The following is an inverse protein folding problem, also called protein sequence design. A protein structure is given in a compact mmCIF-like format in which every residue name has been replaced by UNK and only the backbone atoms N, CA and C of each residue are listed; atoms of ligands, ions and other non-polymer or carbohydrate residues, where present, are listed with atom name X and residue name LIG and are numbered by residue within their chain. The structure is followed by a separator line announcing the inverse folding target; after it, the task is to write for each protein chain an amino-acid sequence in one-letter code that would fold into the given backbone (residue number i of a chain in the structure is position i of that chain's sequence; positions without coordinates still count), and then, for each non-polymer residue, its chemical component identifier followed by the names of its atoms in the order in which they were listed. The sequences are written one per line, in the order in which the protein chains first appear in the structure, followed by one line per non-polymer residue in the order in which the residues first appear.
data_IF_682940348575
#
_entry.id   IF_682940348575
#
_cell.length_a   1.000
_cell.length_b   1.000
_cell.length_c   1.000
_cell.angle_alpha   90.00
_cell.angle_beta   90.00
_cell.angle_gamma   90.00
#
_symmetry.space_group_name_H-M   'P 1'
#
loop_
_entity.id
_entity.type
_entity.pdbx_description
1 polymer ?
#
# COMPACT_ATOMS: atom_id res chain seq x y z
N UNK A 1 -33.31 -2.53 -16.64
CA UNK A 1 -33.30 -1.23 -16.37
C UNK A 1 -33.51 -1.28 -14.77
N UNK A 2 -34.00 -2.09 -14.53
CA UNK A 2 -34.03 -2.77 -13.02
C UNK A 2 -32.18 -2.62 -12.03
N UNK A 3 -32.11 -3.51 -12.39
CA UNK A 3 -30.25 -4.09 -11.81
C UNK A 3 -30.20 -2.74 -11.60
N UNK A 4 -29.38 -1.77 -12.55
CA UNK A 4 -28.76 -0.29 -12.54
C UNK A 4 -28.98 0.32 -11.32
N UNK A 5 -30.53 0.27 -11.14
CA UNK A 5 -31.62 1.12 -9.97
C UNK A 5 -31.16 0.40 -8.74
N UNK A 6 -31.52 -0.68 -8.77
CA UNK A 6 -31.63 -1.39 -7.57
C UNK A 6 -29.46 -1.46 -6.72
N UNK A 7 -28.30 -1.57 -8.03
CA UNK A 7 -27.56 -1.32 -7.33
C UNK A 7 -26.79 0.12 -6.81
N UNK A 8 -27.63 0.90 -7.81
CA UNK A 8 -27.36 2.43 -7.13
C UNK A 8 -28.21 2.86 -6.08
N UNK A 9 -29.05 2.11 -5.40
CA UNK A 9 -29.85 2.12 -3.81
C UNK A 9 -28.97 1.42 -3.03
N UNK A 10 -27.77 0.24 -3.71
CA UNK A 10 -27.30 -0.35 -2.51
C UNK A 10 -25.75 -0.06 -2.24
N UNK A 11 -25.54 1.06 -3.41
CA UNK A 11 -24.38 2.02 -3.60
C UNK A 11 -24.54 3.29 -2.73
N UNK A 12 -25.70 3.35 -2.62
CA UNK A 12 -25.99 4.64 -1.40
C UNK A 12 -26.42 4.41 -0.32
N UNK A 13 -27.32 3.46 0.43
CA UNK A 13 -27.48 2.37 1.16
C UNK A 13 -26.21 2.25 2.22
N UNK A 14 -25.09 2.26 1.66
CA UNK A 14 -23.73 1.51 2.09
C UNK A 14 -23.09 2.64 2.76
N UNK A 15 -23.29 4.33 2.40
CA UNK A 15 -22.87 6.14 2.55
C UNK A 15 -23.21 6.24 4.03
N UNK A 16 -24.29 4.98 4.04
CA UNK A 16 -25.00 5.87 5.85
C UNK A 16 -24.38 4.93 6.59
N UNK A 17 -23.88 3.29 6.67
CA UNK A 17 -23.67 2.78 7.74
C UNK A 17 -22.20 2.75 8.25
N UNK A 18 -21.11 4.13 7.66
CA UNK A 18 -19.95 3.94 8.39
C UNK A 18 -20.11 5.23 9.16
N UNK A 19 -20.86 6.07 9.06
CA UNK A 19 -21.15 7.07 10.37
C UNK A 19 -20.21 7.15 11.09
N UNK A 20 -20.07 6.46 11.73
CA UNK A 20 -18.96 6.11 13.05
C UNK A 20 -17.15 5.74 13.40
N UNK A 21 -16.58 5.78 11.72
CA UNK A 21 -15.82 5.22 11.26
C UNK A 21 -14.94 6.20 10.36
N UNK A 22 -14.46 6.75 10.58
CA UNK A 22 -13.25 7.62 9.18
C UNK A 22 -12.71 6.53 8.72
N UNK A 23 -12.95 7.20 7.29
CA UNK A 23 -12.06 6.79 6.17
C UNK A 23 -10.94 7.42 6.54
N UNK A 24 -10.00 6.75 5.83
CA UNK A 24 -8.42 7.86 5.37
C UNK A 24 -7.74 7.49 4.20
N UNK A 25 -6.81 8.03 3.82
CA UNK A 25 -6.25 8.27 2.83
C UNK A 25 -4.63 8.61 3.08
N UNK A 26 -3.80 7.51 2.44
CA UNK A 26 -2.47 7.79 2.55
C UNK A 26 -1.58 7.68 1.67
N UNK A 27 -0.36 7.84 1.38
CA UNK A 27 1.08 8.08 0.58
C UNK A 27 1.91 7.32 1.29
N UNK A 28 2.68 6.45 1.07
CA UNK A 28 4.21 6.02 1.45
C UNK A 28 5.05 6.55 0.05
N UNK A 29 6.51 7.02 0.81
CA UNK A 29 7.53 7.37 -0.19
C UNK A 29 8.66 6.20 0.55
N UNK A 30 9.43 6.17 -0.13
CA UNK A 30 10.67 5.09 -0.16
C UNK A 30 12.19 4.58 -1.25
N UNK A 31 12.39 3.79 -0.35
CA UNK A 31 13.55 3.10 -0.83
C UNK A 31 13.64 1.72 -0.39
N UNK A 32 14.39 1.04 -1.70
CA UNK A 32 14.04 -0.45 -1.48
C UNK A 32 15.28 -0.84 -2.29
N UNK A 33 14.81 -2.43 -2.73
CA UNK A 33 14.58 -3.49 -3.59
C UNK A 33 14.18 -3.54 -4.55
N UNK A 34 13.43 -4.10 -5.03
CA UNK A 34 13.15 -5.04 -6.34
C UNK A 34 13.57 -5.84 -6.94
N UNK A 35 12.94 -6.97 -7.03
CA UNK A 35 13.86 -8.37 -7.12
C UNK A 35 13.17 -9.08 -8.40
N UNK A 36 13.23 -10.37 -9.16
CA UNK A 36 12.29 -11.38 -9.78
C UNK A 36 13.53 -12.42 -10.06
N UNK A 37 13.52 -13.03 -11.35
CA UNK A 37 14.05 -14.17 -11.69
C UNK A 37 16.06 -13.84 -11.99
N UNK A 38 16.28 -11.90 -11.38
CA UNK A 38 17.03 -11.72 -11.59
C UNK A 38 17.98 -11.44 -10.15
N UNK A 39 19.20 -10.69 -10.18
CA UNK A 39 19.38 -10.07 -8.87
C UNK A 39 18.64 -9.17 -8.74
N UNK A 40 18.92 -8.95 -7.38
CA UNK A 40 18.05 -7.62 -6.71
C UNK A 40 18.68 -6.31 -7.13
N UNK A 41 18.04 -5.38 -7.47
CA UNK A 41 18.08 -4.10 -8.07
C UNK A 41 17.59 -2.90 -6.67
N UNK A 42 18.24 -2.01 -7.21
CA UNK A 42 18.08 -0.24 -5.87
C UNK A 42 16.62 0.17 -6.63
N UNK A 43 16.00 0.51 -5.81
CA UNK A 43 14.37 1.16 -5.96
C UNK A 43 14.01 2.03 -5.47
N UNK A 44 13.34 3.70 -6.10
CA UNK A 44 12.10 4.48 -5.30
C UNK A 44 10.75 3.45 -5.47
N UNK A 45 10.23 4.01 -4.19
CA UNK A 45 8.70 3.60 -3.67
C UNK A 45 8.08 4.57 -3.77
N UNK A 46 6.83 3.76 -4.69
CA UNK A 46 5.97 5.32 -4.24
C UNK A 46 4.18 4.40 -4.29
N UNK A 47 3.62 4.47 -3.10
CA UNK A 47 2.75 4.14 -2.96
C UNK A 47 1.41 5.25 -2.64
N UNK A 48 -0.07 4.62 -2.92
CA UNK A 48 -1.46 5.59 -2.65
C UNK A 48 -2.01 4.30 -2.12
N UNK A 49 -2.78 4.62 -0.85
CA UNK A 49 -3.65 3.70 -0.34
C UNK A 49 -4.92 4.35 0.31
N UNK A 50 -6.04 3.76 0.46
CA UNK A 50 -7.27 3.91 0.89
C UNK A 50 -7.29 2.54 2.71
N UNK A 51 -8.00 3.21 3.10
CA UNK A 51 -8.09 2.75 4.46
C UNK A 51 -9.52 2.47 4.77
N UNK A 52 -10.40 1.88 4.67
CA UNK A 52 -11.91 1.47 4.77
C UNK A 52 -11.91 0.35 5.91
N UNK A 53 -12.97 0.90 6.98
CA UNK A 53 -13.21 0.62 7.90
C UNK A 53 -14.08 -0.67 7.59
N UNK A 54 -14.07 -1.82 8.72
CA UNK A 54 -14.82 -3.26 8.06
C UNK A 54 -16.06 -3.05 9.13
N UNK A 55 -16.90 -3.64 8.45
CA UNK A 55 -18.19 -4.37 9.55
C UNK A 55 -18.36 -5.00 10.46
N UNK A 56 -16.89 -5.59 10.56
CA UNK A 56 -16.35 -7.59 11.19
C UNK A 56 -15.55 -7.04 12.22
N UNK A 57 -14.98 -6.02 12.40
CA UNK A 57 -13.92 -5.50 13.89
C UNK A 57 -13.76 -4.13 13.53
N UNK A 58 -13.78 -3.90 15.21
CA UNK A 58 -13.27 -2.14 15.65
C UNK A 58 -11.57 -2.34 15.46
N UNK A 59 -10.70 -3.08 15.54
CA UNK A 59 -9.28 -3.29 15.56
C UNK A 59 -8.83 -3.93 14.33
N UNK A 60 -9.58 -4.08 13.29
CA UNK A 60 -8.85 -4.61 11.68
C UNK A 60 -9.59 -3.43 10.77
N UNK A 61 -8.74 -2.34 9.97
CA UNK A 61 -8.94 -1.59 9.11
C UNK A 61 -8.52 -2.52 7.71
N UNK A 62 -9.40 -2.15 6.45
CA UNK A 62 -9.48 -3.03 5.21
C UNK A 62 -8.37 -1.78 4.39
N UNK A 63 -7.10 -1.84 4.09
CA UNK A 63 -6.51 -1.32 3.01
C UNK A 63 -5.84 -1.64 1.88
N UNK A 64 -6.49 -0.98 1.08
CA UNK A 64 -6.56 -0.89 -0.58
C UNK A 64 -5.41 -0.25 -0.66
N UNK A 65 -4.32 -0.73 -1.62
CA UNK A 65 -3.08 -0.10 -2.20
C UNK A 65 -2.71 -0.18 -3.27
N UNK A 66 -2.50 0.74 -4.23
CA UNK A 66 -1.29 0.77 -5.09
C UNK A 66 -0.15 1.30 -5.04
N UNK A 67 0.80 0.44 -5.48
CA UNK A 67 2.08 0.10 -5.23
C UNK A 67 3.01 0.27 -6.43
N UNK A 68 3.90 1.42 -6.54
CA UNK A 68 5.15 1.95 -8.28
C UNK A 68 6.39 1.19 -7.16
N UNK A 69 7.24 0.63 -7.64
CA UNK A 69 8.68 0.54 -7.61
C UNK A 69 9.41 0.57 -9.00
N UNK A 70 10.22 1.27 -8.44
CA UNK A 70 11.45 1.35 -10.20
C UNK A 70 12.82 1.95 -10.05
N UNK A 71 13.32 1.25 -10.75
CA UNK A 71 15.18 1.54 -10.39
C UNK A 71 15.69 2.84 -10.22
N UNK A 72 16.56 2.68 -9.44
CA UNK A 72 17.45 4.61 -8.97
C UNK A 72 18.06 4.84 -9.88
N UNK A 73 18.81 3.46 -10.46
CA UNK A 73 19.48 4.09 -12.02
C UNK A 73 18.91 4.95 -12.68
N UNK A 74 17.73 5.13 -13.03
CA UNK A 74 16.82 6.25 -13.97
C UNK A 74 17.12 7.70 -13.83
N UNK A 75 16.80 7.49 -12.43
CA UNK A 75 17.16 9.20 -11.73
C UNK A 75 18.71 9.85 -11.90
N UNK A 76 20.00 8.81 -12.38
CA UNK A 76 21.21 9.32 -12.33
C UNK A 76 21.24 10.29 -13.96
N UNK A 77 21.70 11.07 -14.08
CA UNK A 77 21.81 12.16 -14.88
C UNK A 77 22.58 11.82 -16.36
N UNK A 78 23.43 10.82 -16.41
CA UNK A 78 24.19 10.18 -16.98
C UNK A 78 24.01 8.70 -17.66
N UNK A 79 22.51 8.15 -17.23
CA UNK A 79 22.16 7.17 -17.86
C UNK A 79 21.48 6.73 -19.21
N UNK A 80 22.08 5.75 -20.04
CA UNK A 80 21.65 5.97 -21.59
C UNK A 80 20.83 4.70 -21.90
N UNK A 81 20.19 3.97 -20.89
CA UNK A 81 19.71 2.66 -21.03
C UNK A 81 18.58 3.23 -21.18
N UNK A 82 18.26 2.58 -22.59
CA UNK A 82 16.64 2.93 -22.97
C UNK A 82 15.37 1.92 -22.38
N UNK A 83 15.88 1.36 -20.94
CA UNK A 83 14.71 0.54 -20.96
C UNK A 83 15.18 0.73 -18.64
N UNK A 84 14.34 0.96 -18.01
CA UNK A 84 14.54 0.72 -16.46
C UNK A 84 13.53 -0.04 -16.15
N UNK A 85 13.67 -0.88 -15.27
CA UNK A 85 13.04 -1.80 -14.16
C UNK A 85 12.09 -1.57 -13.23
N UNK A 86 11.22 -1.74 -13.67
CA UNK A 86 9.47 -1.57 -12.60
C UNK A 86 8.72 -2.55 -12.49
N UNK A 87 8.31 -2.55 -11.18
CA UNK A 87 7.17 -3.29 -10.83
C UNK A 87 5.83 -2.05 -10.36
N UNK A 88 4.46 -2.70 -10.67
CA UNK A 88 3.61 -2.23 -10.34
C UNK A 88 2.20 -3.13 -9.57
N UNK A 89 1.90 -2.87 -8.39
CA UNK A 89 0.60 -3.88 -7.75
C UNK A 89 -0.31 -3.38 -7.48
N UNK A 90 -0.95 -3.51 -7.03
CA UNK A 90 -2.08 -3.58 -5.93
C UNK A 90 -2.60 -4.36 -4.91
N UNK A 91 -2.88 -3.66 -3.83
CA UNK A 91 -3.31 -4.88 -2.84
C UNK A 91 -4.30 -4.93 -1.68
N UNK A 92 -4.20 -5.62 -1.27
CA UNK A 92 -5.37 -5.28 -0.31
C UNK A 92 -5.01 -6.06 1.25
N UNK A 93 -4.89 -5.35 2.26
CA UNK A 93 -4.55 -5.79 3.41
C UNK A 93 -5.35 -5.52 4.20
N UNK A 94 -5.39 -5.81 5.56
CA UNK A 94 -5.71 -6.14 6.57
C UNK A 94 -4.90 -5.15 7.95
N UNK A 95 -5.22 -4.41 8.65
CA UNK A 95 -4.27 -2.90 9.44
C UNK A 95 -4.82 -3.77 10.78
N UNK A 96 -4.14 -3.54 11.36
CA UNK A 96 -3.67 -3.42 13.20
C UNK A 96 -3.17 -2.34 13.34
N UNK A 97 -3.14 -1.36 14.45
CA UNK A 97 -2.55 -0.33 15.13
C UNK A 97 -3.26 -0.49 16.04
N UNK A 98 -1.32 -0.22 16.92
CA UNK A 98 -1.99 -0.11 18.84
C UNK A 98 -1.18 1.14 18.74
N UNK A 99 -2.15 2.07 19.48
CA UNK A 99 -1.49 3.49 20.02
C UNK A 99 -1.07 3.22 21.52
N UNK A 100 0.15 3.57 21.53
CA UNK A 100 1.10 3.81 22.51
C UNK A 100 1.24 4.97 23.01
N UNK A 101 1.74 5.48 24.39
CA UNK A 101 1.75 6.65 25.21
C UNK A 101 2.72 7.92 24.24
N UNK A 102 2.20 8.56 24.87
CA UNK A 102 3.03 10.09 24.09
C UNK A 102 2.27 10.13 22.67
N UNK A 103 1.29 10.04 22.05
CA UNK A 103 0.70 9.96 20.77
C UNK A 103 1.89 9.42 19.90
N UNK A 104 2.54 8.18 20.26
CA UNK A 104 3.12 7.24 19.56
C UNK A 104 2.48 5.86 18.93
N UNK A 105 2.22 5.21 17.57
CA UNK A 105 1.50 4.32 17.44
C UNK A 105 2.60 3.37 16.87
N UNK A 106 2.25 1.93 16.73
CA UNK A 106 2.43 1.05 15.82
C UNK A 106 1.26 0.36 14.97
N UNK A 107 1.88 -0.02 13.83
CA UNK A 107 1.00 -0.12 12.66
C UNK A 107 1.33 -1.56 12.11
N UNK A 108 0.77 -2.78 12.27
CA UNK A 108 1.01 -3.93 11.40
C UNK A 108 0.06 -4.17 10.34
N UNK A 109 0.50 -4.62 9.39
CA UNK A 109 -0.72 -5.09 7.77
C UNK A 109 -0.04 -6.97 7.69
N UNK A 110 -0.75 -7.21 7.02
CA UNK A 110 -0.76 -8.74 6.31
C UNK A 110 -1.65 -8.43 5.03
N UNK A 111 -1.42 -8.95 4.18
CA UNK A 111 -2.80 -8.97 3.05
C UNK A 111 -2.00 -9.49 1.61
N UNK A 112 -2.87 -9.63 0.74
CA UNK A 112 -2.79 -10.44 -0.67
C UNK A 112 -2.24 -9.11 -1.52
N UNK A 113 -1.60 -9.32 -2.60
CA UNK A 113 -1.12 -8.91 -3.14
C UNK A 113 -1.00 -8.87 -5.03
N UNK A 114 -0.90 -8.53 -5.91
CA UNK A 114 -1.02 -8.90 -6.99
C UNK A 114 0.02 -7.50 -7.61
N UNK A 115 1.13 -8.27 -8.28
CA UNK A 115 2.40 -7.42 -8.58
C UNK A 115 2.74 -8.07 -10.37
N UNK A 116 2.83 -6.73 -11.06
CA UNK A 116 3.07 -6.73 -12.53
C UNK A 116 4.40 -6.64 -12.11
N UNK A 117 5.11 -7.95 -12.69
CA UNK A 117 6.67 -8.01 -12.97
C UNK A 117 7.03 -7.16 -14.28
N UNK A 118 7.97 -6.22 -14.24
CA UNK A 118 8.43 -5.57 -15.98
C UNK A 118 9.77 -5.57 -15.38
N UNK A 119 10.46 -6.21 -14.51
CA UNK A 119 11.92 -5.68 -14.23
C UNK A 119 13.03 -6.46 -15.81
N UNK A 120 12.12 -6.97 -16.80
CA UNK A 120 12.61 -7.14 -17.95
C UNK A 120 11.48 -6.98 -18.98
N UNK A 121 12.12 -6.10 -20.27
CA UNK A 121 11.43 -5.84 -20.93
C UNK A 121 10.67 -6.84 -21.78
N UNK A 122 11.08 -8.18 -21.99
CA UNK A 122 10.11 -8.74 -22.67
C UNK A 122 9.00 -8.83 -22.04
N UNK A 123 8.82 -9.27 -20.51
CA UNK A 123 8.01 -10.27 -19.55
C UNK A 123 7.42 -8.89 -19.26
N UNK A 124 5.46 -8.95 -18.65
CA UNK A 124 4.69 -7.97 -18.26
C UNK A 124 3.83 -9.27 -17.78
N UNK A 125 4.27 -9.54 -16.88
CA UNK A 125 3.54 -10.83 -16.36
C UNK A 125 2.94 -10.77 -14.75
N UNK A 126 1.82 -10.65 -14.57
CA UNK A 126 1.25 -10.61 -13.30
C UNK A 126 1.57 -11.48 -12.56
N UNK A 127 1.87 -11.27 -11.01
CA UNK A 127 2.00 -12.25 -10.25
C UNK A 127 1.41 -12.04 -8.60
N UNK A 128 0.89 -12.89 -8.25
CA UNK A 128 0.03 -12.75 -6.87
C UNK A 128 0.77 -13.81 -5.64
N UNK A 129 0.70 -12.75 -4.82
CA UNK A 129 1.51 -13.16 -3.52
C UNK A 129 1.04 -12.51 -2.38
N UNK A 130 2.06 -12.11 -1.38
CA UNK A 130 1.51 -11.56 0.26
C UNK A 130 2.24 -10.24 0.34
N UNK A 131 1.82 -9.42 0.93
CA UNK A 131 2.42 -8.19 1.94
C UNK A 131 2.18 -8.17 2.78
N UNK A 132 3.54 -7.89 3.51
CA UNK A 132 3.41 -7.64 5.26
C UNK A 132 4.37 -6.22 5.55
N UNK A 133 3.74 -5.80 6.15
CA UNK A 133 4.35 -4.26 6.87
C UNK A 133 4.28 -3.99 8.21
N UNK A 134 5.24 -3.31 8.70
CA UNK A 134 5.43 -2.76 10.03
C UNK A 134 5.60 -1.36 10.24
N UNK A 135 4.93 -0.13 10.94
CA UNK A 135 4.94 1.03 10.77
C UNK A 135 5.16 1.51 12.25
N UNK A 136 6.33 2.57 12.61
CA UNK A 136 6.09 3.30 13.46
C UNK A 136 5.86 4.34 13.38
N UNK A 137 4.49 5.33 14.23
CA UNK A 137 4.71 6.78 13.73
C UNK A 137 4.06 7.58 15.30
N UNK A 138 4.09 8.68 14.58
CA UNK A 138 3.31 9.73 15.22
C UNK A 138 2.09 9.86 15.17
N UNK A 139 0.98 9.94 15.79
CA UNK A 139 -0.77 10.02 16.16
C UNK A 139 -0.83 11.93 16.00
N UNK A 140 -0.69 12.75 14.90
CA UNK A 140 -1.46 14.23 15.39
C UNK A 140 -3.07 14.54 16.01
N UNK A 141 -3.21 13.18 15.47
CA UNK A 141 -4.61 13.14 16.20
C UNK A 141 -5.34 14.05 17.45
N UNK A 142 -4.54 14.02 18.08
CA UNK A 142 -4.51 14.36 19.77
C UNK A 142 -6.26 13.67 20.00
N UNK A 143 -7.22 14.09 20.39
CA UNK A 143 -8.66 14.32 20.51
C UNK A 143 -9.68 14.06 19.68
N UNK A 144 -8.97 14.67 18.15
CA UNK A 144 -9.79 14.40 17.00
C UNK A 144 -10.05 12.60 16.19
N UNK A 145 -11.42 12.42 15.29
CA UNK A 145 -11.31 11.49 15.19
C UNK A 145 -10.47 11.58 13.99
N UNK A 146 -10.04 13.11 12.90
CA UNK A 146 -9.94 13.75 11.99
C UNK A 146 -8.51 14.13 12.32
N UNK A 147 -7.87 14.29 11.12
CA UNK A 147 -6.39 14.39 11.13
C UNK A 147 -5.54 13.99 10.28
N UNK A 148 -3.75 14.34 11.06
CA UNK A 148 -3.32 13.50 10.24
C UNK A 148 -1.88 12.74 10.85
N UNK A 149 -0.98 11.72 10.29
CA UNK A 149 -0.41 10.38 10.82
C UNK A 149 0.65 10.40 10.32
N UNK A 150 1.95 10.43 10.88
CA UNK A 150 3.36 9.82 9.86
C UNK A 150 3.80 8.69 10.34
N UNK A 151 5.01 8.39 9.68
CA UNK A 151 5.19 7.40 10.30
C UNK A 151 6.66 6.79 9.37
N UNK A 152 7.55 5.50 9.55
CA UNK A 152 8.18 5.09 9.29
C UNK A 152 8.36 3.85 9.43
N UNK A 153 8.09 2.99 8.35
CA UNK A 153 8.12 1.29 8.18
C UNK A 153 8.87 0.91 7.70
N UNK A 154 8.88 -0.44 7.02
CA UNK A 154 9.18 -1.54 6.61
C UNK A 154 8.29 -2.00 5.74
N UNK A 155 8.36 -2.60 4.43
CA UNK A 155 7.19 -3.35 3.57
C UNK A 155 7.98 -3.98 2.64
N UNK A 156 7.25 -5.58 3.22
CA UNK A 156 8.16 -6.86 1.86
C UNK A 156 6.72 -7.18 1.33
N UNK A 157 7.01 -6.87 -0.26
CA UNK A 157 5.78 -8.00 -1.06
C UNK A 157 6.54 -9.16 -1.38
N UNK A 158 6.14 -10.33 -1.58
CA UNK A 158 6.64 -11.64 -2.29
C UNK A 158 5.35 -11.92 -3.11
N UNK A 159 5.82 -12.55 -4.13
CA UNK A 159 5.17 -13.41 -5.15
C UNK A 159 5.14 -14.87 -5.22
N UNK A 160 4.12 -15.77 -5.86
CA UNK A 160 4.00 -17.26 -5.35
C UNK A 160 3.95 -17.89 -6.74
N UNK A 161 4.12 -16.92 -7.80
CA UNK A 161 3.62 -17.06 -9.00
C UNK A 161 4.40 -16.98 -10.33
N UNK A 162 4.37 -17.45 -11.28
CA UNK A 162 5.48 -16.96 -12.72
C UNK A 162 7.32 -16.90 -12.14
N UNK A 163 7.29 -15.28 -12.14
CA UNK A 163 8.67 -15.17 -12.03
C UNK A 163 8.98 -14.99 -10.59
N UNK A 164 8.29 -14.77 -9.46
CA UNK A 164 8.51 -15.09 -7.79
C UNK A 164 9.37 -13.36 -7.74
N UNK A 165 8.70 -12.99 -8.27
CA UNK A 165 8.60 -10.93 -8.53
C UNK A 165 8.70 -10.83 -6.36
N UNK A 166 9.76 -10.15 -6.28
CA UNK A 166 9.31 -8.95 -5.45
C UNK A 166 10.03 -7.98 -4.57
N UNK A 167 9.90 -7.28 -3.66
CA UNK A 167 10.14 -5.89 -2.89
C UNK A 167 10.48 -5.85 -1.86
N UNK A 168 11.37 -5.14 -1.16
CA UNK A 168 11.39 -4.61 0.31
C UNK A 168 11.58 -3.26 -0.20
N UNK A 169 11.28 -2.39 0.83
CA UNK A 169 10.76 -1.22 1.33
C UNK A 169 10.99 -0.39 2.20
N UNK A 170 11.75 0.53 2.43
CA UNK A 170 11.87 0.96 3.93
C UNK A 170 10.98 2.39 3.25
N UNK A 171 9.87 3.01 3.89
CA UNK A 171 9.09 4.09 3.46
C UNK A 171 8.92 5.10 4.65
N UNK A 172 8.51 6.28 4.08
CA UNK A 172 8.25 6.77 4.97
C UNK A 172 6.77 6.94 4.65
N UNK A 173 5.34 7.16 5.46
CA UNK A 173 4.09 7.39 5.71
C UNK A 173 3.33 8.42 5.83
N UNK A 174 2.42 9.31 5.00
CA UNK A 174 1.99 10.27 5.15
C UNK A 174 0.06 9.95 5.01
N UNK A 175 -0.42 9.55 6.14
CA UNK A 175 -2.01 9.80 6.32
C UNK A 175 -2.79 10.44 7.07
N UNK A 176 -4.09 10.91 5.89
CA UNK A 176 -5.00 11.98 6.60
C UNK A 176 -6.61 11.04 6.98
N UNK A 177 -7.12 11.07 8.17
CA UNK A 177 -8.33 10.32 8.46
C UNK A 177 -9.42 12.17 7.94
N UNK A 178 -10.62 11.55 7.30
CA UNK A 178 -11.28 11.90 6.95
C UNK A 178 -12.80 12.00 7.52
#
# INVERSE_FOLDING_TARGET
MIIKKTLLFFFLFSIFVFAQHSVSIGSKLGGGTIKSNSPSQGSYFFSFFIDVPTPFSNAIVSRFSFIYGQDLDELLPNNSDAYHSFVRGVSVSAVITQNLKNNFYLEESAGLLALNDRIFSNNSVWDYGAIFSILGGLDLRSKSKEGFRIGLGVENGFTFSNTLAKYFTVYFQAQIFL
#
